data_IF_224205713323
#
_entry.id   IF_224205713323
#
_cell.length_a   1.000
_cell.length_b   1.000
_cell.length_c   1.000
_cell.angle_alpha   90.00
_cell.angle_beta   90.00
_cell.angle_gamma   90.00
#
_symmetry.space_group_name_H-M   'P 1'
#
loop_
_entity.id
_entity.type
_entity.pdbx_description
1 polymer ?
#
# COMPACT_ATOMS: atom_id res chain seq x y z
N UNK A 1 3.69 -25.87 34.17
CA UNK A 1 5.21 -25.24 33.46
C UNK A 1 4.66 -24.34 31.92
N UNK A 2 4.89 -23.13 32.17
CA UNK A 2 4.70 -22.16 30.96
C UNK A 2 5.63 -22.36 29.55
N UNK A 3 4.90 -23.06 28.63
CA UNK A 3 5.66 -22.38 27.53
C UNK A 3 6.42 -21.32 27.05
N UNK A 4 7.73 -21.46 27.11
CA UNK A 4 8.42 -20.13 26.63
C UNK A 4 7.58 -19.58 24.95
N UNK A 5 6.81 -18.24 25.20
CA UNK A 5 6.84 -17.97 23.82
C UNK A 5 7.42 -16.54 23.12
N UNK A 6 7.34 -16.91 22.25
CA UNK A 6 8.17 -15.33 21.30
C UNK A 6 7.40 -14.43 21.26
N UNK A 7 7.70 -12.89 21.73
CA UNK A 7 7.06 -11.96 21.83
C UNK A 7 6.73 -11.84 20.52
N UNK A 8 7.30 -12.30 19.22
CA UNK A 8 6.75 -12.10 17.59
C UNK A 8 6.02 -13.20 17.30
N UNK A 9 5.83 -14.12 18.44
CA UNK A 9 4.67 -15.29 17.93
C UNK A 9 3.50 -14.48 18.19
N UNK A 10 3.32 -13.88 18.93
CA UNK A 10 1.60 -12.88 19.78
C UNK A 10 1.44 -11.70 18.63
N UNK A 11 2.36 -11.25 18.09
CA UNK A 11 1.96 -10.52 16.84
C UNK A 11 0.59 -10.71 15.91
N UNK A 12 -0.90 -10.12 15.89
CA UNK A 12 -1.86 -10.39 15.38
C UNK A 12 -1.80 -9.22 14.45
N UNK A 13 -1.51 -8.39 14.69
CA UNK A 13 -1.51 -7.26 13.43
C UNK A 13 -0.16 -6.16 13.40
N UNK A 14 0.15 -6.23 11.85
CA UNK A 14 1.15 -4.88 11.58
C UNK A 14 0.69 -3.70 10.94
N UNK A 15 0.67 -2.84 11.34
CA UNK A 15 0.15 -1.59 10.60
C UNK A 15 1.89 -0.89 10.17
N UNK A 16 1.79 -1.13 8.92
CA UNK A 16 2.85 -0.05 8.04
C UNK A 16 2.83 1.17 7.43
N UNK A 17 3.69 1.82 7.16
CA UNK A 17 4.01 3.22 6.46
C UNK A 17 5.29 2.94 6.01
N UNK A 18 5.19 4.06 5.01
CA UNK A 18 6.69 4.48 4.74
C UNK A 18 7.66 3.30 4.54
N UNK A 19 8.97 3.20 4.77
CA UNK A 19 9.86 2.42 4.91
C UNK A 19 9.96 1.46 5.73
N UNK A 20 8.76 1.48 7.08
CA UNK A 20 8.31 0.49 7.39
C UNK A 20 7.80 -0.84 6.80
N UNK A 21 6.65 -0.35 5.65
CA UNK A 21 6.13 -1.60 4.89
C UNK A 21 7.17 -2.42 4.44
N UNK A 22 8.75 -2.41 3.85
CA UNK A 22 9.73 -3.11 3.29
C UNK A 22 9.66 -4.38 4.81
N UNK A 23 10.09 -4.17 5.90
CA UNK A 23 10.23 -4.66 7.12
C UNK A 23 8.64 -5.27 7.66
N UNK A 24 7.54 -5.31 7.26
CA UNK A 24 6.60 -5.54 8.52
C UNK A 24 6.08 -6.29 6.84
N UNK A 25 5.77 -5.84 5.69
CA UNK A 25 5.64 -6.82 4.28
C UNK A 25 5.95 -7.92 4.19
N UNK A 26 7.56 -7.77 4.63
CA UNK A 26 8.23 -9.24 4.74
C UNK A 26 8.24 -10.41 5.48
N UNK A 27 8.22 -9.48 7.09
CA UNK A 27 7.68 -10.25 7.77
C UNK A 27 6.41 -11.09 7.82
N UNK A 28 5.49 -10.57 7.46
CA UNK A 28 4.08 -10.72 7.50
C UNK A 28 4.18 -12.05 6.30
N UNK A 29 4.93 -11.81 5.52
CA UNK A 29 4.95 -12.99 4.22
C UNK A 29 5.98 -14.29 4.76
N UNK A 30 7.52 -13.83 5.06
CA UNK A 30 8.16 -14.92 4.53
C UNK A 30 8.44 -15.21 6.55
N UNK A 31 8.18 -14.93 7.81
CA UNK A 31 8.01 -15.03 8.97
C UNK A 31 9.63 -14.85 9.21
N UNK A 32 10.26 -15.54 9.96
CA UNK A 32 11.80 -15.98 10.78
C UNK A 32 12.85 -15.65 9.58
N UNK A 33 12.37 -16.07 8.30
CA UNK A 33 13.33 -15.83 7.05
C UNK A 33 13.62 -14.53 7.36
N UNK A 34 13.59 -13.42 7.79
CA UNK A 34 13.35 -11.83 7.64
C UNK A 34 14.97 -12.02 8.33
N UNK A 35 15.37 -12.83 9.29
CA UNK A 35 16.30 -12.86 10.22
C UNK A 35 17.38 -13.36 9.49
N UNK A 36 17.12 -14.21 8.71
CA UNK A 36 18.13 -14.98 7.26
C UNK A 36 18.78 -14.04 6.61
N UNK A 37 17.85 -13.59 5.31
CA UNK A 37 18.11 -12.98 4.16
C UNK A 37 17.82 -11.67 3.66
N UNK A 38 16.70 -10.72 4.59
CA UNK A 38 16.47 -9.35 4.55
C UNK A 38 17.48 -8.33 4.45
N UNK A 39 18.77 -8.38 5.58
CA UNK A 39 19.82 -7.71 5.05
C UNK A 39 20.29 -7.98 3.44
N UNK A 40 20.78 -8.61 3.52
CA UNK A 40 21.18 -8.41 1.93
C UNK A 40 19.95 -8.23 0.63
N UNK A 41 18.88 -8.94 0.57
CA UNK A 41 17.74 -8.79 -0.02
C UNK A 41 17.73 -6.90 -0.14
N UNK A 42 17.21 -6.50 0.94
CA UNK A 42 17.04 -4.97 1.33
C UNK A 42 17.80 -4.40 1.70
N UNK A 43 18.33 -4.33 2.94
CA UNK A 43 19.18 -3.05 3.68
C UNK A 43 20.78 -3.00 3.61
N UNK A 44 21.07 -4.22 2.08
CA UNK A 44 22.27 -3.31 1.74
C UNK A 44 22.54 -3.09 0.48
N UNK A 45 21.56 -3.31 -0.04
CA UNK A 45 21.21 -2.85 -1.78
C UNK A 45 21.26 -1.05 -1.61
N UNK A 46 21.55 -1.02 -2.84
CA UNK A 46 21.85 0.49 -3.26
C UNK A 46 20.70 0.79 -4.08
N UNK A 47 19.34 1.23 -3.75
CA UNK A 47 17.95 1.05 -4.05
C UNK A 47 17.93 2.48 -5.18
N UNK A 48 18.62 3.25 -4.84
CA UNK A 48 18.53 4.35 -5.67
C UNK A 48 19.10 3.96 -6.68
N UNK A 49 20.70 3.90 -7.09
CA UNK A 49 21.70 3.36 -8.35
C UNK A 49 20.72 1.97 -8.71
N UNK A 50 20.05 0.99 -8.48
CA UNK A 50 19.38 -0.17 -9.32
C UNK A 50 17.70 0.58 -9.83
N UNK A 51 17.36 1.71 -9.02
CA UNK A 51 16.21 2.21 -9.54
C UNK A 51 16.73 2.94 -10.86
N UNK A 52 17.88 4.30 -11.06
CA UNK A 52 18.64 4.37 -11.77
C UNK A 52 18.84 3.68 -12.81
N UNK A 53 19.62 2.70 -12.46
CA UNK A 53 20.25 1.71 -13.88
C UNK A 53 18.56 0.49 -14.44
N UNK A 54 17.82 0.36 -13.66
CA UNK A 54 16.69 -0.07 -14.36
C UNK A 54 15.30 1.42 -15.53
N UNK A 55 15.89 2.62 -14.86
CA UNK A 55 15.48 3.43 -15.99
C UNK A 55 16.02 3.64 -17.02
N UNK A 56 17.49 3.67 -16.56
CA UNK A 56 18.16 4.49 -17.68
C UNK A 56 18.63 2.88 -19.17
N UNK A 57 18.49 1.66 -18.29
CA UNK A 57 18.91 0.92 -19.26
C UNK A 57 18.01 -0.04 -20.29
N UNK A 58 16.33 0.49 -19.54
CA UNK A 58 15.50 -0.29 -20.26
C UNK A 58 14.87 0.73 -21.40
N UNK A 59 14.99 0.93 -22.51
CA UNK A 59 13.92 2.15 -23.36
C UNK A 59 12.66 1.57 -23.87
N UNK A 60 11.92 0.59 -23.04
CA UNK A 60 10.90 0.20 -22.93
C UNK A 60 10.40 1.19 -21.20
N UNK A 61 10.89 0.90 -20.43
CA UNK A 61 10.70 2.24 -19.08
C UNK A 61 10.58 3.76 -19.48
N UNK A 62 11.28 4.26 -20.82
CA UNK A 62 11.39 5.59 -20.83
C UNK A 62 9.88 5.88 -21.32
N UNK A 63 9.64 5.03 -22.42
CA UNK A 63 8.02 5.35 -23.04
C UNK A 63 6.67 5.44 -22.02
N UNK A 64 7.10 4.17 -20.90
CA UNK A 64 6.55 3.86 -19.88
C UNK A 64 6.13 5.37 -19.26
N UNK A 65 7.51 5.87 -18.50
CA UNK A 65 7.65 6.99 -17.71
C UNK A 65 6.91 8.19 -18.75
N UNK A 66 6.36 8.40 -20.11
CA UNK A 66 5.85 9.21 -20.63
C UNK A 66 4.24 8.94 -20.48
N UNK A 67 3.67 8.25 -19.63
CA UNK A 67 2.36 8.14 -19.02
C UNK A 67 2.17 8.91 -18.23
N UNK A 68 1.24 9.94 -17.46
CA UNK A 68 0.87 10.36 -16.56
C UNK A 68 0.70 9.70 -15.46
N UNK A 69 0.38 8.69 -15.51
CA UNK A 69 -0.27 7.25 -14.49
C UNK A 69 0.70 6.49 -14.00
N UNK A 70 2.31 6.58 -14.79
CA UNK A 70 3.37 5.70 -14.35
C UNK A 70 4.72 6.40 -14.20
N UNK A 71 5.02 5.90 -13.46
CA UNK A 71 6.39 6.90 -12.79
C UNK A 71 7.63 6.16 -11.80
N UNK A 72 8.00 6.78 -11.24
CA UNK A 72 9.29 6.00 -10.43
C UNK A 72 9.12 5.06 -9.57
N UNK A 73 8.16 5.27 -8.97
CA UNK A 73 7.56 4.91 -7.72
C UNK A 73 6.52 3.63 -8.01
N UNK A 74 6.53 3.11 -9.65
CA UNK A 74 5.86 1.70 -10.13
C UNK A 74 6.99 1.18 -10.23
N UNK A 75 8.43 1.93 -10.81
CA UNK A 75 9.62 0.87 -11.54
C UNK A 75 9.84 0.85 -10.19
N UNK A 76 10.30 1.33 -8.81
CA UNK A 76 10.25 1.01 -7.69
C UNK A 76 9.50 -0.46 -7.33
N UNK A 77 8.35 -0.40 -7.41
CA UNK A 77 7.04 -1.37 -7.40
C UNK A 77 8.04 -2.60 -7.56
N UNK A 78 8.16 -2.26 -9.17
CA UNK A 78 9.11 -3.66 -9.67
C UNK A 78 9.88 -3.93 -9.32
N UNK A 79 10.88 -3.69 -8.93
CA UNK A 79 12.26 -3.85 -8.20
C UNK A 79 12.42 -4.49 -7.15
N UNK A 80 11.59 -3.74 -6.18
CA UNK A 80 10.94 -3.95 -4.65
C UNK A 80 9.88 -5.78 -5.06
N UNK A 81 9.13 -6.27 -5.83
CA UNK A 81 8.22 -7.09 -6.42
C UNK A 81 9.69 -8.68 -6.93
N UNK A 82 10.37 -8.37 -7.79
CA UNK A 82 11.46 -9.26 -7.77
C UNK A 82 12.62 -9.49 -6.91
N UNK A 83 12.94 -8.66 -6.43
CA UNK A 83 13.82 -8.55 -4.88
C UNK A 83 13.46 -9.13 -3.32
N UNK A 84 12.23 -8.52 -3.41
CA UNK A 84 11.95 -8.94 -1.97
C UNK A 84 10.59 -9.58 -1.61
N UNK A 85 9.93 -9.45 -2.52
CA UNK A 85 8.20 -9.78 -2.23
C UNK A 85 8.19 -11.02 -2.87
N UNK A 86 8.99 -11.07 -3.85
CA UNK A 86 8.86 -12.41 -5.01
C UNK A 86 7.58 -12.67 -5.32
N UNK A 87 7.02 -11.68 -6.29
CA UNK A 87 5.61 -11.68 -6.98
C UNK A 87 4.82 -11.82 -6.03
N UNK A 88 4.82 -11.58 -4.60
CA UNK A 88 3.42 -12.33 -3.64
C UNK A 88 2.38 -10.97 -3.15
N UNK A 89 1.16 -11.57 -3.72
CA UNK A 89 -0.14 -10.43 -3.15
C UNK A 89 -0.82 -10.71 -2.08
N UNK A 90 -1.71 -9.63 -2.08
CA UNK A 90 -2.45 -9.68 -0.58
C UNK A 90 -3.20 -11.14 -0.41
N UNK A 91 -3.55 -11.38 -1.66
CA UNK A 91 -4.04 -12.70 -2.12
C UNK A 91 -3.28 -13.55 -1.42
N UNK A 92 -1.93 -13.75 -1.85
CA UNK A 92 -1.31 -14.89 -1.05
C UNK A 92 -0.84 -15.36 -0.19
N UNK A 93 -0.54 -13.55 0.75
CA UNK A 93 -0.93 -13.47 2.23
C UNK A 93 -2.22 -13.90 2.85
N UNK A 94 -2.83 -13.78 2.44
CA UNK A 94 -4.76 -13.95 3.35
C UNK A 94 -4.57 -16.19 2.79
N UNK A 95 -4.26 -16.05 2.14
CA UNK A 95 -4.02 -17.48 1.62
C UNK A 95 -3.22 -18.47 2.69
N UNK A 96 -2.11 -17.73 3.08
CA UNK A 96 -1.35 -18.74 4.18
C UNK A 96 -2.04 -18.75 5.61
N UNK A 97 -3.24 -18.17 6.02
CA UNK A 97 -4.48 -17.85 7.00
C UNK A 97 -3.68 -18.30 8.00
N UNK A 98 -2.37 -17.59 8.59
CA UNK A 98 -1.45 -17.18 9.85
C UNK A 98 -1.15 -15.57 9.93
N UNK A 99 -1.33 -15.50 11.55
CA UNK A 99 -0.66 -13.92 12.05
C UNK A 99 0.66 -14.03 11.24
N UNK A 100 0.92 -12.07 11.35
CA UNK A 100 -0.08 -11.28 11.84
C UNK A 100 -0.67 -10.43 10.15
N UNK A 101 -1.88 -10.04 10.45
CA UNK A 101 -2.22 -9.30 9.32
C UNK A 101 -1.52 -8.35 9.14
N UNK A 102 -1.20 -8.19 7.89
CA UNK A 102 -0.57 -6.73 7.40
C UNK A 102 -1.64 -5.43 6.97
N UNK A 103 -1.26 -4.41 7.40
CA UNK A 103 -2.54 -3.48 6.74
C UNK A 103 -1.20 -2.11 6.65
N UNK A 104 -0.97 -1.90 5.08
CA UNK A 104 -0.89 -0.62 4.50
C UNK A 104 -1.30 0.41 4.24
N UNK A 105 -0.40 1.70 5.29
CA UNK A 105 -1.27 3.07 5.22
C UNK A 105 -0.17 3.49 3.74
N UNK A 106 -1.37 4.70 3.11
CA UNK A 106 -0.38 5.58 2.32
C UNK A 106 -1.73 7.17 2.70
N UNK A 107 -0.62 7.99 1.81
CA UNK A 107 -1.72 9.26 1.85
C UNK A 107 -1.98 9.73 0.65
N UNK A 108 -3.74 9.81 0.77
CA UNK A 108 -4.49 10.22 -0.45
C UNK A 108 -3.97 11.80 -0.93
N UNK A 109 -3.07 11.21 -1.98
CA UNK A 109 -2.68 13.51 -2.31
C UNK A 109 -3.74 14.29 -2.71
N UNK A 110 -5.15 13.86 -2.88
CA UNK A 110 -5.78 14.95 -2.71
C UNK A 110 -6.69 15.68 -1.52
N UNK A 111 -6.69 14.45 -0.62
CA UNK A 111 -7.52 14.86 0.42
C UNK A 111 -6.27 14.94 2.03
N UNK A 112 -5.16 14.55 1.78
CA UNK A 112 -4.07 14.03 2.58
C UNK A 112 -4.36 12.84 3.64
N UNK A 113 -5.78 12.31 3.39
CA UNK A 113 -6.46 11.40 4.07
C UNK A 113 -5.81 10.24 4.42
N UNK A 114 -5.81 8.95 5.38
CA UNK A 114 -5.16 8.00 5.10
C UNK A 114 -6.05 7.34 4.56
N UNK A 115 -5.36 6.50 3.80
CA UNK A 115 -5.95 5.28 2.54
C UNK A 115 -4.90 4.19 3.13
N UNK A 116 -6.13 3.38 3.17
CA UNK A 116 -5.67 1.56 3.86
C UNK A 116 -5.28 0.77 2.74
N UNK A 117 -4.91 -0.26 2.72
CA UNK A 117 -5.08 -1.47 1.84
C UNK A 117 -5.42 -2.28 2.72
N UNK A 118 -6.47 -1.95 2.56
CA UNK A 118 -7.89 -2.99 3.42
C UNK A 118 -8.75 -3.42 1.99
N UNK A 119 -9.40 -4.52 1.93
CA UNK A 119 -10.73 -4.88 1.03
C UNK A 119 -11.58 -3.95 1.60
N UNK A 120 -12.25 -3.77 2.60
CA UNK A 120 -13.08 -2.55 2.86
C UNK A 120 -12.96 -0.87 2.34
N UNK A 121 -11.26 -0.82 2.27
CA UNK A 121 -11.29 0.38 1.62
C UNK A 121 -11.03 0.57 -0.34
N UNK A 122 -10.76 -0.95 -0.59
CA UNK A 122 -10.62 -1.59 -1.93
C UNK A 122 -12.16 -1.19 -2.21
N UNK A 123 -13.32 -1.66 -1.65
CA UNK A 123 -14.74 -1.69 -1.98
C UNK A 123 -15.37 -0.59 -2.95
N UNK A 124 -14.66 0.66 -1.64
CA UNK A 124 -15.43 2.44 -2.31
C UNK A 124 -14.88 2.45 -3.45
N UNK A 125 -13.69 1.81 -4.46
CA UNK A 125 -13.56 1.74 -5.26
C UNK A 125 -13.73 0.91 -6.54
N UNK A 126 -14.30 -0.44 -6.16
CA UNK A 126 -14.66 -1.39 -6.60
C UNK A 126 -13.24 -2.17 -7.43
N UNK A 127 -12.47 -2.22 -6.81
CA UNK A 127 -11.35 -3.17 -6.78
C UNK A 127 -11.22 -4.91 -5.87
N UNK A 128 -9.91 -5.32 -6.30
CA UNK A 128 -10.18 -6.89 -5.49
C UNK A 128 -8.55 -6.47 -4.87
N UNK A 129 -8.45 -6.03 -3.79
CA UNK A 129 -6.93 -6.35 -2.93
C UNK A 129 -6.68 -7.75 -3.12
N UNK A 130 -6.71 -8.72 -3.42
CA UNK A 130 -6.29 -9.90 -3.02
C UNK A 130 -5.43 -9.84 -4.97
N UNK A 131 -5.90 -9.10 -5.67
CA UNK A 131 -4.92 -8.87 -6.68
C UNK A 131 -3.77 -8.22 -6.61
N UNK A 132 -3.90 -7.70 -5.73
CA UNK A 132 -2.63 -5.98 -5.42
C UNK A 132 -1.29 -6.72 -5.45
N UNK A 133 -0.24 -6.76 -5.72
CA UNK A 133 1.34 -6.99 -5.22
C UNK A 133 1.44 -6.19 -4.30
N UNK A 134 2.51 -6.63 -2.98
CA UNK A 134 2.43 -6.09 -1.44
C UNK A 134 3.10 -5.18 -2.37
N UNK A 135 4.95 -5.42 -2.91
CA UNK A 135 5.32 -4.70 -3.46
C UNK A 135 4.43 -3.07 -3.96
N UNK A 136 3.82 -3.09 -4.79
CA UNK A 136 2.83 -1.86 -5.08
C UNK A 136 2.65 -0.87 -3.87
N UNK A 137 1.55 -1.81 -2.98
CA UNK A 137 0.93 -0.75 -1.67
C UNK A 137 2.61 -0.40 -0.47
N UNK A 138 3.15 -1.24 -0.69
CA UNK A 138 4.99 -0.91 -0.40
C UNK A 138 5.57 0.48 -1.03
N UNK A 139 5.87 0.19 -2.22
CA UNK A 139 5.90 1.63 -2.91
C UNK A 139 4.85 2.89 -2.82
N UNK A 140 3.61 2.97 -2.75
CA UNK A 140 2.74 3.41 -2.44
C UNK A 140 2.95 4.39 -1.41
N UNK A 141 3.01 3.35 -0.50
CA UNK A 141 3.19 3.99 1.10
C UNK A 141 4.42 4.70 1.18
N UNK A 142 5.69 4.24 0.44
CA UNK A 142 7.02 4.81 0.53
C UNK A 142 7.52 5.91 -0.77
N UNK A 143 6.18 6.50 -1.15
CA UNK A 143 6.66 7.67 -2.58
C UNK A 143 6.74 9.30 -1.62
N UNK A 144 7.57 9.04 -1.62
CA UNK A 144 8.02 10.17 -0.59
C UNK A 144 8.02 11.44 -1.73
N UNK A 145 7.44 12.51 -1.57
CA UNK A 145 7.45 13.61 -3.13
C UNK A 145 8.88 13.69 -3.46
N UNK A 146 9.15 14.16 -4.43
CA UNK A 146 10.07 14.66 -4.90
C UNK A 146 11.19 13.67 -5.11
N UNK A 147 11.14 12.38 -4.50
CA UNK A 147 11.98 11.28 -4.64
C UNK A 147 11.47 10.60 -6.04
N UNK A 148 9.78 10.26 -5.31
CA UNK A 148 9.19 9.22 -6.18
C UNK A 148 8.29 9.67 -7.12
N UNK A 149 7.45 9.24 -7.91
CA UNK A 149 6.05 9.93 -8.10
C UNK A 149 5.05 9.28 -7.36
N UNK A 150 3.82 9.74 -7.25
CA UNK A 150 2.90 8.86 -6.87
C UNK A 150 2.14 7.74 -6.96
N UNK A 151 1.44 6.87 -7.07
CA UNK A 151 0.94 5.71 -7.16
C UNK A 151 -0.36 5.85 -7.90
N UNK A 152 -0.86 5.55 -8.44
CA UNK A 152 -2.27 5.77 -9.43
C UNK A 152 -3.10 4.58 -9.40
N UNK A 153 -4.21 4.61 -8.54
CA UNK A 153 -4.86 3.35 -9.00
C UNK A 153 -6.14 4.18 -9.83
N UNK A 154 -7.03 3.68 -10.58
CA UNK A 154 -8.09 3.79 -11.07
C UNK A 154 -9.41 3.54 -10.12
N UNK A 155 -10.25 4.50 -10.15
CA UNK A 155 -11.63 4.43 -9.61
C UNK A 155 -12.48 3.49 -10.74
N UNK A 156 -13.09 2.51 -10.02
CA UNK A 156 -13.70 1.80 -10.40
C UNK A 156 -15.39 1.91 -9.85
N UNK A 157 -15.32 3.17 -9.09
CA UNK A 157 -16.82 3.10 -8.24
C UNK A 157 -17.76 2.37 -8.68
N UNK A 158 -18.36 3.09 -9.93
CA UNK A 158 -19.66 3.02 -10.78
C UNK A 158 -19.61 1.65 -11.80
N UNK A 159 -18.65 0.92 -11.44
CA UNK A 159 -18.90 -0.58 -12.00
C UNK A 159 -19.07 -1.49 -10.94
N UNK A 160 -19.36 -1.71 -9.91
CA UNK A 160 -19.74 -2.67 -9.05
C UNK A 160 -21.19 -1.71 -8.23
N UNK A 161 -21.87 -2.47 -7.58
CA UNK A 161 -22.95 -2.52 -7.03
C UNK A 161 -22.67 -1.87 -5.75
N UNK A 162 -21.27 -1.30 -5.25
CA UNK A 162 -21.00 -1.43 -3.87
C UNK A 162 -22.32 -0.36 -3.18
N UNK A 163 -22.74 -0.90 -2.13
CA UNK A 163 -23.57 0.38 -1.09
C UNK A 163 -22.37 -0.07 0.39
N UNK A 164 -22.19 1.68 0.38
CA UNK A 164 -21.67 1.77 1.26
C UNK A 164 -22.46 1.26 2.50
N UNK A 165 -21.45 1.37 4.02
CA UNK A 165 -22.24 1.54 4.70
C UNK A 165 -23.10 2.14 6.07
N UNK A 166 -24.32 1.93 6.38
CA UNK A 166 -25.55 2.63 6.43
C UNK A 166 -24.66 3.72 7.81
N UNK A 167 -23.98 3.06 8.61
CA UNK A 167 -22.79 3.89 9.60
C UNK A 167 -22.31 5.08 9.37
N UNK A 168 -21.81 5.33 7.96
CA UNK A 168 -20.85 6.23 7.20
C UNK A 168 -21.92 7.60 7.39
N UNK A 169 -23.47 6.90 6.91
CA UNK A 169 -24.24 8.43 7.19
C UNK A 169 -24.58 8.91 8.33
N UNK A 170 -24.50 8.61 9.45
CA UNK A 170 -24.50 8.35 10.86
C UNK A 170 -23.29 9.36 11.35
N UNK A 171 -22.48 8.72 11.04
CA UNK A 171 -20.96 9.32 11.30
C UNK A 171 -20.75 10.82 11.11
N UNK A 172 -21.28 10.64 9.62
CA UNK A 172 -21.26 12.57 9.09
C UNK A 172 -22.03 13.14 9.94
N UNK A 173 -23.15 12.93 11.00
CA UNK A 173 -24.02 13.81 11.75
C UNK A 173 -23.59 14.04 12.92
N UNK A 174 -21.94 13.13 13.48
CA UNK A 174 -20.95 13.13 14.60
C UNK A 174 -20.00 14.45 14.91
N UNK A 175 -19.28 13.96 15.52
CA UNK A 175 -18.27 14.89 16.29
C UNK A 175 -17.82 14.96 14.71
N UNK A 176 -16.59 15.97 14.54
CA UNK A 176 -15.96 16.81 13.39
C UNK A 176 -15.04 15.85 12.85
N UNK A 177 -14.24 14.55 13.57
CA UNK A 177 -13.21 13.54 13.37
C UNK A 177 -14.02 12.26 12.76
N UNK A 178 -15.41 11.98 13.13
CA UNK A 178 -16.33 11.00 12.61
C UNK A 178 -16.75 11.48 11.27
N UNK A 179 -17.23 12.82 10.83
CA UNK A 179 -17.92 13.34 9.60
C UNK A 179 -16.53 13.55 8.81
N UNK A 180 -15.40 14.44 9.37
CA UNK A 180 -14.45 14.53 8.29
C UNK A 180 -14.49 12.75 7.56
N UNK A 181 -13.75 11.92 8.59
CA UNK A 181 -13.57 10.76 8.20
C UNK A 181 -14.34 9.77 7.20
N UNK A 182 -15.33 9.67 7.69
CA UNK A 182 -17.00 9.57 6.33
C UNK A 182 -16.85 10.42 5.35
N UNK A 183 -16.41 11.69 5.40
CA UNK A 183 -16.57 12.34 3.52
C UNK A 183 -15.54 12.05 3.24
N UNK A 184 -14.19 11.65 3.63
CA UNK A 184 -13.21 11.43 2.93
C UNK A 184 -13.79 10.24 2.14
N UNK A 185 -14.10 8.61 2.87
CA UNK A 185 -14.51 7.66 2.06
C UNK A 185 -15.56 7.98 1.02
N UNK A 186 -16.31 8.35 1.20
CA UNK A 186 -17.54 8.74 0.49
C UNK A 186 -17.45 9.45 -0.42
N UNK A 187 -15.96 9.88 -0.66
CA UNK A 187 -16.21 10.82 -1.63
C UNK A 187 -15.16 10.07 -3.33
N UNK A 188 -15.18 8.36 -2.39
CA UNK A 188 -14.14 7.79 -3.46
C UNK A 188 -15.43 7.03 -4.43
N UNK A 189 -16.41 7.40 -4.45
CA UNK A 189 -18.17 7.08 -4.57
C UNK A 189 -18.26 7.74 -5.86
N UNK A 190 -17.54 8.85 -6.33
CA UNK A 190 -17.64 9.71 -7.28
C UNK A 190 -16.68 9.80 -7.93
N UNK A 191 -16.77 8.72 -9.04
CA UNK A 191 -15.64 8.81 -9.79
C UNK A 191 -15.48 9.71 -11.08
N UNK A 192 -16.48 10.60 -11.56
CA UNK A 192 -16.70 11.52 -12.33
C UNK A 192 -15.53 13.11 -11.76
N UNK A 193 -15.83 13.18 -10.09
CA UNK A 193 -14.65 14.25 -9.44
C UNK A 193 -13.56 13.30 -9.11
N UNK A 194 -13.54 12.35 -8.85
CA UNK A 194 -12.21 10.94 -8.33
C UNK A 194 -11.90 10.24 -9.20
N UNK A 195 -11.64 10.32 -11.01
CA UNK A 195 -11.29 8.97 -11.66
C UNK A 195 -10.27 8.58 -11.67
N UNK A 196 -8.93 9.03 -10.76
CA UNK A 196 -7.73 8.13 -10.20
C UNK A 196 -7.35 8.87 -8.57
N UNK A 197 -7.08 7.92 -7.85
CA UNK A 197 -6.62 7.57 -6.52
C UNK A 197 -5.18 7.67 -6.52
N UNK A 198 -4.66 8.96 -6.32
CA UNK A 198 -3.25 9.30 -6.36
C UNK A 198 -2.48 9.18 -4.91
N UNK A 199 -1.90 8.48 -4.85
CA UNK A 199 -0.86 7.96 -2.97
C UNK A 199 0.20 8.08 -2.87
N UNK A 200 0.14 8.55 -2.37
CA UNK A 200 2.47 9.40 -1.83
C UNK A 200 2.09 8.35 0.04
N UNK A 201 3.71 9.15 0.05
CA UNK A 201 4.10 8.43 1.01
C UNK A 201 3.01 8.97 2.57
N UNK A 202 2.80 7.44 3.04
CA UNK A 202 1.47 7.27 4.53
C UNK A 202 1.89 8.20 5.56
N UNK A 203 3.49 8.66 6.02
CA UNK A 203 3.70 9.66 7.01
C UNK A 203 3.33 11.37 6.58
N UNK A 204 2.88 11.34 5.69
CA UNK A 204 1.92 12.64 5.05
C UNK A 204 0.81 12.90 6.33
N UNK A 205 -0.05 11.82 5.83
CA UNK A 205 -1.21 11.68 6.73
C UNK A 205 -1.30 11.63 8.17
N UNK A 206 -0.74 10.39 8.68
CA UNK A 206 -0.12 9.73 9.70
C UNK A 206 0.69 9.21 9.74
N UNK A 207 1.77 9.75 10.46
CA UNK A 207 3.34 9.63 11.40
C UNK A 207 3.63 9.14 12.56
N UNK A 208 2.65 8.49 13.11
CA UNK A 208 2.63 8.39 14.74
C UNK A 208 2.81 6.75 14.48
#
# INVERSE_FOLDING_TARGET
EGKKKRLLDELDLIHALSGGTFTGGYYALFRDQIFHDFEYRFLRKDWDTELRERILRSPSNWVRLWSPYFGRAHIMAELLDEALFEHKTYGDLAALRQRPMLIIHASDMATLARFEFTQFQFDFICSDLSQLPIADASAASAALPLVLSPISYKNYSNQCKYVAPAWLEQAKRGGRIGAQRANELLSYLDPEKRPYIHLLDGGLADNL
#
